data_IF_228225097930
#
_entry.id   IF_228225097930
#
_cell.length_a   1.000
_cell.length_b   1.000
_cell.length_c   1.000
_cell.angle_alpha   90.00
_cell.angle_beta   90.00
_cell.angle_gamma   90.00
#
_symmetry.space_group_name_H-M   'P 1'
#
loop_
_entity.id
_entity.type
_entity.pdbx_description
1 polymer ?
#
# COMPACT_ATOMS: atom_id res chain seq x y z
N UNK A 1 -19.09 13.88 26.26
CA UNK A 1 -19.51 13.45 24.94
C UNK A 1 -18.33 12.61 24.51
N UNK A 2 -19.81 11.02 23.48
CA UNK A 2 -18.86 10.03 23.34
C UNK A 2 -18.82 10.06 21.80
N UNK A 3 -17.34 10.04 21.65
CA UNK A 3 -16.79 9.55 20.20
C UNK A 3 -17.35 7.71 19.67
N UNK A 4 -17.33 7.91 18.82
CA UNK A 4 -17.68 6.11 18.19
C UNK A 4 -16.93 5.68 17.59
N UNK A 5 -15.61 4.86 17.70
CA UNK A 5 -14.53 4.20 16.36
C UNK A 5 -15.08 3.12 16.01
N UNK A 6 -15.57 3.00 14.92
CA UNK A 6 -16.22 1.43 14.09
C UNK A 6 -14.89 0.76 13.47
N UNK A 7 -14.95 -0.46 14.03
CA UNK A 7 -13.52 -1.01 13.57
C UNK A 7 -12.44 -0.96 14.82
N UNK A 8 -11.82 -2.04 15.23
CA UNK A 8 -11.08 -2.47 16.50
C UNK A 8 -9.45 -2.42 15.76
N UNK A 9 -9.46 -2.35 14.50
CA UNK A 9 -7.98 -3.09 14.05
C UNK A 9 -7.42 -1.52 14.06
N UNK A 10 -6.07 -1.38 13.20
CA UNK A 10 -4.88 -0.38 13.69
C UNK A 10 -5.49 1.11 13.71
N UNK A 11 -6.49 1.59 12.48
CA UNK A 11 -6.99 2.82 12.28
C UNK A 11 -7.39 3.11 13.43
N UNK A 12 -8.49 2.26 14.01
CA UNK A 12 -9.25 2.01 15.39
C UNK A 12 -8.46 2.36 16.24
N UNK A 13 -7.35 1.59 16.89
CA UNK A 13 -6.76 1.97 17.76
C UNK A 13 -6.40 3.29 17.82
N UNK A 14 -5.13 3.54 16.81
CA UNK A 14 -4.64 4.79 16.56
C UNK A 14 -5.82 6.23 17.22
N UNK A 15 -7.07 5.96 16.47
CA UNK A 15 -7.87 6.86 16.52
C UNK A 15 -8.18 6.97 18.11
N UNK A 16 -8.37 5.54 19.02
CA UNK A 16 -8.82 5.30 20.24
C UNK A 16 -7.92 6.34 20.95
N UNK A 17 -6.41 5.45 20.98
CA UNK A 17 -5.39 6.14 21.60
C UNK A 17 -5.53 7.71 21.60
N UNK A 18 -5.28 8.59 20.50
CA UNK A 18 -5.53 9.88 20.03
C UNK A 18 -6.85 10.87 20.71
N UNK A 19 -8.19 10.15 20.70
CA UNK A 19 -9.15 10.79 21.22
C UNK A 19 -9.14 10.32 22.74
N UNK A 20 -8.71 9.54 23.26
CA UNK A 20 -8.12 9.27 24.72
C UNK A 20 -7.48 10.60 25.34
N UNK A 21 -6.10 10.61 24.75
CA UNK A 21 -5.05 11.34 24.67
C UNK A 21 -5.81 13.15 24.87
N UNK A 22 -6.85 13.17 23.95
CA UNK A 22 -7.50 14.50 24.20
C UNK A 22 -8.66 14.85 25.19
N UNK A 23 -8.36 13.55 25.80
CA UNK A 23 -9.71 14.08 26.86
C UNK A 23 -11.15 13.62 26.54
N UNK A 24 -11.52 12.60 25.36
CA UNK A 24 -12.56 12.41 25.07
C UNK A 24 -12.85 10.97 25.92
N UNK A 25 -14.58 10.89 25.78
CA UNK A 25 -14.97 9.73 26.02
C UNK A 25 -15.00 8.74 25.04
N UNK A 26 -14.26 7.66 24.84
CA UNK A 26 -14.24 6.52 23.56
C UNK A 26 -15.10 5.40 23.55
N UNK A 27 -15.96 5.29 22.53
CA UNK A 27 -16.37 3.78 22.10
C UNK A 27 -16.05 3.40 20.91
N UNK A 28 -15.66 1.66 21.07
CA UNK A 28 -14.99 1.26 19.79
C UNK A 28 -15.75 -0.06 19.79
N UNK A 29 -16.98 -0.34 18.38
CA UNK A 29 -17.39 -0.94 18.18
C UNK A 29 -16.76 -1.98 16.65
N UNK A 30 -17.06 -3.70 16.94
CA UNK A 30 -16.00 -4.08 15.95
C UNK A 30 -17.59 -5.50 15.51
N UNK A 31 -17.67 -5.68 14.29
CA UNK A 31 -18.72 -6.97 14.24
C UNK A 31 -18.02 -8.35 14.63
N UNK A 32 -16.74 -8.56 14.59
CA UNK A 32 -16.13 -9.31 14.64
C UNK A 32 -16.22 -9.34 16.45
N UNK A 33 -16.49 -11.07 16.83
CA UNK A 33 -16.20 -11.17 18.29
C UNK A 33 -14.65 -11.33 18.66
N UNK A 34 -14.83 -10.83 20.09
CA UNK A 34 -13.67 -10.76 21.00
C UNK A 34 -12.35 -12.11 20.84
N UNK A 35 -13.04 -12.92 20.18
CA UNK A 35 -11.99 -14.26 20.26
C UNK A 35 -11.24 -13.77 18.62
N UNK A 36 -11.58 -13.65 17.99
CA UNK A 36 -11.13 -12.61 16.55
C UNK A 36 -10.50 -11.46 16.84
N UNK A 37 -10.32 -10.95 17.61
CA UNK A 37 -9.62 -9.75 18.07
C UNK A 37 -8.69 -9.53 19.32
N UNK A 38 -8.22 -10.64 19.76
CA UNK A 38 -7.36 -10.66 20.85
C UNK A 38 -5.62 -9.38 20.99
N UNK A 39 -5.50 -10.15 19.43
CA UNK A 39 -4.11 -9.08 19.55
C UNK A 39 -4.43 -7.62 19.31
N UNK A 40 -6.03 -6.70 19.06
CA UNK A 40 -6.20 -5.48 18.62
C UNK A 40 -6.37 -5.21 20.07
N UNK A 41 -7.00 -5.40 20.67
CA UNK A 41 -7.62 -5.72 22.28
C UNK A 41 -6.38 -5.50 23.25
N UNK A 42 -5.34 -6.31 22.69
CA UNK A 42 -4.14 -6.51 23.92
C UNK A 42 -3.28 -4.63 23.69
N UNK A 43 -3.95 -4.58 22.42
CA UNK A 43 -3.16 -2.79 21.90
C UNK A 43 -4.21 -1.76 22.07
N UNK A 44 -5.13 -2.12 22.75
CA UNK A 44 -6.41 -1.26 22.97
C UNK A 44 -6.08 -0.24 24.15
N UNK A 45 -6.21 1.40 24.04
CA UNK A 45 -6.04 1.81 25.18
C UNK A 45 -6.74 2.35 26.40
N UNK A 46 -6.61 1.51 27.48
CA UNK A 46 -7.55 1.89 28.68
C UNK A 46 -8.33 3.27 28.77
N UNK A 47 -9.71 2.93 29.41
CA UNK A 47 -10.47 3.65 29.61
C UNK A 47 -11.73 3.31 27.79
N UNK A 48 -11.89 2.62 27.38
CA UNK A 48 -12.47 2.49 26.18
C UNK A 48 -13.85 1.58 26.23
N UNK A 49 -14.79 1.85 26.03
CA UNK A 49 -16.35 1.26 26.09
C UNK A 49 -15.87 0.47 24.62
N UNK A 50 -15.82 -0.60 25.27
CA UNK A 50 -15.32 -2.00 23.86
C UNK A 50 -16.71 -2.52 23.63
N UNK A 51 -16.94 -2.59 22.82
CA UNK A 51 -18.04 -3.10 22.27
C UNK A 51 -17.96 -4.33 21.13
N UNK A 52 -17.89 -5.72 20.83
CA UNK A 52 -17.39 -6.69 20.14
C UNK A 52 -18.48 -7.75 19.36
N UNK A 53 -18.85 -7.89 18.42
CA UNK A 53 -19.75 -9.02 18.17
C UNK A 53 -20.92 -7.93 18.18
N UNK A 54 -21.52 -7.08 18.34
CA UNK A 54 -22.53 -6.31 18.34
C UNK A 54 -22.48 -4.80 18.18
N UNK A 55 -23.23 -4.06 17.05
CA UNK A 55 -23.38 -2.91 17.10
C UNK A 55 -24.78 -2.22 17.88
N UNK A 56 -25.82 -2.92 18.15
CA UNK A 56 -27.03 -2.15 18.49
C UNK A 56 -26.94 -1.54 19.83
N UNK A 57 -27.14 -0.23 19.65
CA UNK A 57 -27.16 1.23 20.87
C UNK A 57 -25.81 1.60 20.53
N UNK A 58 -25.38 1.32 19.73
CA UNK A 58 -23.83 1.87 19.60
C UNK A 58 -23.40 3.62 19.46
N UNK A 59 -24.62 4.01 18.49
CA UNK A 59 -24.75 5.55 18.23
C UNK A 59 -25.51 5.91 19.87
N UNK A 60 -26.14 5.46 20.56
CA UNK A 60 -26.34 5.97 22.01
C UNK A 60 -25.62 7.36 22.95
N UNK A 61 -25.89 8.38 22.60
CA UNK A 61 -24.83 9.41 23.18
C UNK A 61 -23.58 9.80 22.64
N UNK A 62 -23.36 9.06 21.48
CA UNK A 62 -22.06 9.80 20.14
C UNK A 62 -22.32 10.76 19.92
N UNK A 63 -21.47 11.57 19.68
CA UNK A 63 -21.50 13.06 19.15
C UNK A 63 -20.73 13.17 17.68
N UNK A 64 -19.82 11.91 17.29
CA UNK A 64 -18.97 11.99 16.07
C UNK A 64 -18.76 10.53 15.62
N UNK A 65 -19.21 9.83 14.76
CA UNK A 65 -18.54 8.69 14.99
C UNK A 65 -17.54 8.76 13.84
N UNK A 66 -16.06 7.68 13.86
CA UNK A 66 -14.60 7.65 13.00
C UNK A 66 -14.82 6.00 12.45
N UNK A 67 -14.60 6.16 10.86
CA UNK A 67 -14.83 4.81 10.39
C UNK A 67 -13.32 4.48 10.17
N UNK A 68 -13.10 3.42 10.43
CA UNK A 68 -11.95 2.49 9.92
C UNK A 68 -11.86 2.47 8.28
N UNK A 69 -11.11 2.47 7.49
CA UNK A 69 -11.14 2.11 6.15
C UNK A 69 -11.85 1.11 5.77
N UNK A 70 -11.65 0.09 6.28
CA UNK A 70 -12.42 -1.46 5.80
C UNK A 70 -14.11 -1.47 6.32
N UNK A 71 -14.48 -0.78 7.02
CA UNK A 71 -15.80 -0.01 6.99
C UNK A 71 -16.58 0.29 5.58
N UNK A 72 -17.44 -0.02 5.47
CA UNK A 72 -18.19 0.39 4.14
C UNK A 72 -18.88 1.95 4.65
N UNK A 73 -18.38 2.89 3.51
CA UNK A 73 -18.94 4.28 3.83
C UNK A 73 -20.32 4.70 3.73
N UNK A 74 -20.95 3.49 2.99
CA UNK A 74 -22.57 3.85 3.21
C UNK A 74 -23.20 2.52 3.90
N UNK A 75 -22.53 1.83 4.96
CA UNK A 75 -22.78 0.72 5.73
C UNK A 75 -24.04 1.63 6.80
N UNK A 76 -24.69 0.57 6.78
CA UNK A 76 -26.15 0.94 8.01
C UNK A 76 -25.85 1.47 9.50
N UNK A 77 -25.01 1.45 9.78
CA UNK A 77 -24.49 2.19 10.77
C UNK A 77 -24.22 3.45 10.80
N UNK A 78 -23.21 3.66 9.49
CA UNK A 78 -22.64 5.07 8.47
C UNK A 78 -23.96 5.97 8.43
N UNK A 79 -25.02 5.23 7.86
CA UNK A 79 -26.26 5.92 7.42
C UNK A 79 -26.87 6.14 8.47
N UNK A 80 -27.23 5.47 9.52
CA UNK A 80 -28.13 6.05 10.79
C UNK A 80 -27.29 7.17 11.17
N UNK A 81 -26.13 7.09 11.84
CA UNK A 81 -25.31 8.26 12.28
C UNK A 81 -25.81 9.25 11.57
N UNK A 82 -26.12 9.63 10.24
CA UNK A 82 -25.80 10.88 9.39
C UNK A 82 -27.54 11.04 9.18
N UNK A 83 -28.37 10.10 9.40
CA UNK A 83 -29.80 10.03 9.82
C UNK A 83 -30.15 10.61 11.05
N UNK A 84 -29.24 10.97 11.97
CA UNK A 84 -29.87 11.23 13.18
C UNK A 84 -28.53 12.38 13.52
N UNK A 85 -27.90 12.76 12.17
CA UNK A 85 -27.28 14.37 12.74
C UNK A 85 -26.10 13.87 13.09
N UNK A 86 -25.61 12.96 13.22
CA UNK A 86 -23.88 12.83 13.96
C UNK A 86 -22.95 12.61 12.74
N UNK A 87 -21.99 13.69 12.98
CA UNK A 87 -21.20 13.46 12.19
C UNK A 87 -20.41 12.68 12.21
N UNK A 88 -19.85 12.25 10.77
CA UNK A 88 -19.18 10.61 10.27
C UNK A 88 -17.76 11.50 9.90
N UNK A 89 -16.76 10.64 10.38
CA UNK A 89 -14.64 11.33 9.94
C UNK A 89 -14.52 9.71 9.53
N UNK A 90 -13.24 9.85 9.46
CA UNK A 90 -12.34 8.89 9.33
C UNK A 90 -10.87 9.35 10.14
N UNK A 91 -9.76 8.18 10.53
CA UNK A 91 -8.30 8.63 10.94
C UNK A 91 -7.88 9.93 9.89
N UNK A 92 -7.98 9.16 8.79
CA UNK A 92 -7.16 10.28 7.50
C UNK A 92 -7.64 11.51 7.35
N UNK A 93 -9.18 11.56 7.75
CA UNK A 93 -9.71 13.27 7.67
C UNK A 93 -9.49 13.88 9.27
N UNK A 94 -9.65 12.98 10.24
CA UNK A 94 -9.08 13.75 11.43
C UNK A 94 -7.39 14.56 11.07
N UNK A 95 -6.77 13.40 10.90
CA UNK A 95 -5.05 13.47 10.77
C UNK A 95 -4.91 15.13 9.87
N UNK A 96 -5.95 15.03 8.80
CA UNK A 96 -5.93 16.58 7.37
C UNK A 96 -6.34 17.43 8.48
N UNK A 97 -7.19 17.14 9.17
CA UNK A 97 -7.90 18.50 9.83
C UNK A 97 -6.63 18.74 10.87
N UNK A 98 -6.33 18.02 11.04
CA UNK A 98 -5.44 18.43 12.49
C UNK A 98 -3.75 18.69 12.12
N UNK A 99 -3.55 18.21 10.96
CA UNK A 99 -2.23 18.42 10.64
C UNK A 99 -1.61 19.61 9.98
N UNK A 100 -0.29 20.07 10.28
CA UNK A 100 0.42 21.28 10.14
C UNK A 100 1.34 21.59 8.94
N UNK A 101 2.09 19.97 8.64
CA UNK A 101 2.62 19.86 7.72
C UNK A 101 1.97 20.62 6.19
N UNK A 102 3.09 20.13 5.17
CA UNK A 102 2.63 20.57 3.66
C UNK A 102 2.27 19.14 3.19
N UNK A 103 1.35 18.92 2.93
CA UNK A 103 0.50 17.28 2.30
C UNK A 103 0.89 17.17 1.02
N UNK A 104 1.71 16.19 0.46
CA UNK A 104 1.32 15.32 -0.38
C UNK A 104 0.69 13.70 -0.77
N UNK A 105 -0.06 14.25 -1.22
CA UNK A 105 -1.14 13.21 -1.37
C UNK A 105 -1.17 12.22 -2.44
N UNK A 106 -0.53 10.80 -2.19
CA UNK A 106 -0.06 9.70 -3.53
C UNK A 106 -1.80 8.88 -3.76
N UNK A 107 -2.01 8.54 -4.56
CA UNK A 107 -3.08 7.85 -5.45
C UNK A 107 -2.97 6.96 -6.71
N UNK A 108 -3.15 6.06 -7.17
CA UNK A 108 -3.47 5.17 -8.20
C UNK A 108 -4.10 4.39 -8.28
N UNK A 109 -4.31 3.46 -9.41
CA UNK A 109 -4.33 1.77 -9.20
C UNK A 109 -3.35 1.24 -8.60
N UNK A 110 -2.29 1.35 -9.30
CA UNK A 110 -0.77 0.78 -9.44
C UNK A 110 0.67 1.49 -8.72
N UNK A 111 1.39 1.55 -7.91
CA UNK A 111 2.56 2.61 -8.10
C UNK A 111 2.49 3.04 -6.80
N UNK A 112 1.49 3.04 -5.97
CA UNK A 112 0.87 3.90 -4.81
C UNK A 112 2.40 3.90 -3.33
N UNK A 113 2.39 3.43 -3.52
CA UNK A 113 3.19 2.52 -2.03
C UNK A 113 5.14 2.61 -2.65
N UNK A 114 5.32 2.67 -3.63
CA UNK A 114 6.34 2.70 -4.00
C UNK A 114 7.19 3.93 -4.73
N UNK A 115 5.83 5.13 -5.12
CA UNK A 115 6.01 6.63 -5.71
C UNK A 115 6.20 7.12 -4.09
N UNK A 116 4.87 6.59 -3.04
CA UNK A 116 4.95 7.26 -1.72
C UNK A 116 6.37 7.56 -1.00
N UNK A 117 6.79 5.90 -1.01
CA UNK A 117 8.44 5.92 -0.34
C UNK A 117 9.21 6.23 -1.19
N UNK A 118 9.34 6.47 -2.41
CA UNK A 118 10.56 7.25 -3.08
C UNK A 118 10.38 8.98 -3.04
N UNK A 119 9.42 9.27 -3.27
CA UNK A 119 8.82 10.90 -2.62
C UNK A 119 9.30 11.31 -1.71
N UNK A 120 9.19 10.92 -0.74
CA UNK A 120 10.06 10.47 0.75
C UNK A 120 11.05 10.49 0.64
N UNK A 121 12.00 9.89 0.36
CA UNK A 121 13.38 9.57 0.13
C UNK A 121 13.76 11.21 -0.62
N UNK A 122 12.94 11.15 -1.93
CA UNK A 122 13.63 12.70 -2.69
C UNK A 122 13.42 13.76 -1.97
N UNK A 123 12.18 13.99 -0.71
CA UNK A 123 11.86 15.28 -0.04
C UNK A 123 12.95 15.01 0.70
N UNK A 124 13.00 14.39 1.75
CA UNK A 124 14.17 13.90 2.91
C UNK A 124 15.90 14.41 2.35
N UNK A 125 15.97 14.48 0.80
CA UNK A 125 16.87 14.94 0.60
C UNK A 125 17.49 16.46 0.52
N UNK A 126 16.18 17.03 0.81
CA UNK A 126 16.17 18.84 1.42
C UNK A 126 16.48 19.02 2.65
N UNK A 127 15.97 20.49 2.70
CA UNK A 127 16.25 20.81 4.02
C UNK A 127 15.11 20.24 5.66
N UNK A 128 13.88 19.97 4.37
CA UNK A 128 12.76 19.92 5.32
C UNK A 128 12.86 18.44 5.67
N UNK A 129 11.92 18.26 7.55
CA UNK A 129 12.02 16.73 7.67
C UNK A 129 10.68 16.62 7.52
N UNK A 130 10.63 15.03 6.56
CA UNK A 130 9.45 14.30 5.96
C UNK A 130 8.89 13.55 6.89
N UNK A 131 7.44 13.49 6.89
CA UNK A 131 6.63 12.04 7.15
C UNK A 131 6.14 11.56 6.43
N UNK A 132 5.99 10.28 6.13
CA UNK A 132 5.54 9.27 5.18
C UNK A 132 4.49 8.20 5.94
N UNK A 133 3.26 7.86 5.65
CA UNK A 133 2.65 7.22 6.10
C UNK A 133 0.94 7.30 5.11
N UNK A 134 0.07 6.91 6.08
CA UNK A 134 -1.35 6.64 4.81
C UNK A 134 -1.66 5.57 5.09
N UNK A 135 -2.03 5.23 3.46
CA UNK A 135 -2.23 3.57 3.69
C UNK A 135 -1.01 2.47 3.59
N UNK A 136 0.22 2.79 3.87
CA UNK A 136 1.18 2.09 4.07
C UNK A 136 2.00 2.55 5.75
N UNK A 137 2.79 1.85 5.95
CA UNK A 137 3.63 1.62 7.48
C UNK A 137 2.72 1.83 8.88
N UNK A 138 3.16 2.81 9.49
CA UNK A 138 1.99 3.18 10.81
C UNK A 138 1.17 4.12 10.64
N UNK A 139 -0.06 4.11 11.47
CA UNK A 139 -0.86 5.58 11.29
C UNK A 139 -0.33 6.41 11.09
N UNK A 140 -1.22 7.51 10.35
CA UNK A 140 -0.28 9.00 10.66
C UNK A 140 -0.77 9.90 11.47
N UNK A 141 -1.50 9.60 12.40
CA UNK A 141 -2.28 9.96 13.66
C UNK A 141 -1.28 9.86 14.72
N UNK A 142 -0.57 8.25 14.67
CA UNK A 142 0.19 8.53 15.77
C UNK A 142 1.72 9.63 16.06
N UNK A 143 1.88 9.80 14.60
CA UNK A 143 2.57 10.61 14.11
C UNK A 143 2.75 12.45 14.37
N UNK A 144 1.36 12.42 14.49
CA UNK A 144 0.54 14.09 14.35
C UNK A 144 1.69 15.01 15.23
N UNK A 145 1.92 14.51 16.56
CA UNK A 145 2.32 15.14 17.58
C UNK A 145 4.35 15.64 17.05
N UNK A 146 4.67 15.14 16.30
CA UNK A 146 5.73 15.15 15.46
C UNK A 146 5.89 16.36 14.61
N UNK A 147 4.65 16.63 13.54
CA UNK A 147 4.00 17.49 12.52
C UNK A 147 4.73 19.13 13.02
N UNK A 148 5.30 19.76 12.56
CA UNK A 148 5.18 21.08 12.43
C UNK A 148 5.07 21.45 11.24
N UNK A 149 4.86 22.73 11.15
CA UNK A 149 4.79 23.43 9.90
C UNK A 149 5.57 23.54 8.78
N UNK A 150 7.21 22.88 9.18
CA UNK A 150 8.06 22.38 8.42
C UNK A 150 8.61 21.58 7.81
N UNK A 151 7.27 20.41 8.52
CA UNK A 151 7.17 19.13 7.46
C UNK A 151 6.53 18.86 6.18
N UNK A 152 7.23 18.13 5.06
CA UNK A 152 6.61 17.54 4.53
C UNK A 152 6.01 16.15 5.24
N UNK A 153 4.82 16.22 4.72
CA UNK A 153 4.24 14.95 4.94
C UNK A 153 3.26 14.41 3.41
N UNK A 154 4.28 13.35 3.61
CA UNK A 154 3.48 12.48 2.34
C UNK A 154 2.93 11.56 2.65
N UNK A 155 1.60 10.98 2.16
CA UNK A 155 0.58 10.46 2.22
C UNK A 155 0.21 9.38 0.92
N UNK A 156 0.26 7.67 1.36
CA UNK A 156 -0.36 7.34 0.13
C UNK A 156 -2.44 7.27 0.32
N UNK A 157 -2.58 7.52 -0.38
CA UNK A 157 -4.47 7.82 -0.29
C UNK A 157 -4.91 6.81 -1.11
N UNK A 158 -5.46 5.80 -0.39
CA UNK A 158 -6.31 4.57 -1.32
C UNK A 158 -7.80 5.34 -1.58
N UNK A 159 -9.22 4.73 -2.52
CA UNK A 159 -10.10 5.21 -2.47
C UNK A 159 -11.24 5.14 -1.25
N UNK A 160 -10.64 4.35 -0.55
CA UNK A 160 -11.52 4.08 0.81
C UNK A 160 -11.30 4.93 1.74
N UNK A 161 -10.22 5.25 1.97
CA UNK A 161 -9.62 6.73 2.50
C UNK A 161 -9.97 8.15 1.99
N UNK A 162 -9.88 8.54 0.53
CA UNK A 162 -10.42 9.81 -0.06
C UNK A 162 -12.02 9.64 -0.05
N UNK A 163 -12.39 8.74 -0.02
CA UNK A 163 -14.20 9.04 0.15
C UNK A 163 -14.41 9.61 1.76
N UNK A 164 -13.98 8.77 2.66
CA UNK A 164 -13.73 8.98 3.87
C UNK A 164 -13.64 10.79 4.27
N UNK A 165 -12.55 11.68 3.74
CA UNK A 165 -12.21 12.69 3.68
C UNK A 165 -13.62 13.58 3.23
N UNK A 166 -13.58 14.77 3.90
CA UNK A 166 -14.94 16.06 3.73
C UNK A 166 -14.10 16.25 1.96
N UNK A 167 -12.96 17.16 2.59
CA UNK A 167 -12.28 18.06 1.68
C UNK A 167 -10.50 17.52 1.79
N UNK A 168 -10.11 17.25 1.11
CA UNK A 168 -8.78 16.57 0.98
C UNK A 168 -8.03 17.66 0.33
N UNK A 169 -7.53 18.93 1.51
CA UNK A 169 -6.46 20.05 1.15
C UNK A 169 -4.95 19.40 1.03
N UNK A 170 -4.53 19.25 -0.16
CA UNK A 170 -3.37 19.10 -0.71
C UNK A 170 -2.67 19.99 -1.10
N UNK A 171 -1.14 19.94 -0.82
CA UNK A 171 -0.15 21.04 -1.60
C UNK A 171 -0.04 20.31 -2.87
N UNK A 172 0.43 19.24 -2.59
CA UNK A 172 0.26 18.60 -4.17
C UNK A 172 -0.74 17.05 -4.53
N UNK A 173 -1.61 16.86 -5.20
CA UNK A 173 -1.82 15.86 -5.06
C UNK A 173 -1.93 14.94 -6.32
N UNK A 174 -1.33 13.54 -6.68
CA UNK A 174 -0.34 13.03 -7.19
C UNK A 174 -1.79 11.67 -7.69
N UNK A 175 -1.82 11.84 -9.53
CA UNK A 175 -2.66 10.48 -9.92
C UNK A 175 -1.58 9.86 -10.53
N UNK A 176 -1.16 8.34 -10.01
CA UNK A 176 -0.32 7.81 -11.32
C UNK A 176 -0.61 6.76 -12.47
N UNK A 177 -2.29 6.20 -12.10
CA UNK A 177 -2.78 5.55 -13.20
C UNK A 177 -4.37 5.11 -12.55
N UNK A 178 -5.39 5.00 -13.49
CA UNK A 178 -6.34 4.60 -12.95
C UNK A 178 -7.28 3.92 -13.79
N UNK A 179 -6.89 2.17 -13.41
CA UNK A 179 -7.39 1.43 -14.25
C UNK A 179 -8.40 0.47 -13.44
N UNK A 180 -9.73 -0.33 -13.96
CA UNK A 180 -10.60 -0.69 -13.11
C UNK A 180 -9.91 -1.88 -11.72
N UNK A 181 -10.53 -1.51 -10.49
CA UNK A 181 -10.20 -1.80 -9.55
C UNK A 181 -11.26 -2.03 -8.36
N UNK A 182 -11.72 -2.95 -7.31
CA UNK A 182 -12.46 -2.62 -6.62
C UNK A 182 -14.11 -2.43 -6.63
N UNK A 183 -14.18 -2.70 -8.13
CA UNK A 183 -15.46 -2.70 -8.52
C UNK A 183 -16.52 -3.40 -7.97
N UNK A 184 -16.62 -4.10 -7.18
CA UNK A 184 -17.33 -5.21 -5.92
C UNK A 184 -17.56 -3.84 -5.28
N UNK A 185 -16.63 -3.14 -4.84
CA UNK A 185 -16.97 -2.34 -3.53
C UNK A 185 -17.61 -0.97 -3.76
N UNK A 186 -16.94 -0.31 -5.25
CA UNK A 186 -17.14 0.85 -5.30
C UNK A 186 -18.67 0.93 -6.65
N UNK A 187 -19.03 -0.11 -7.18
CA UNK A 187 -19.85 -0.33 -7.82
C UNK A 187 -19.86 -0.02 -9.64
N UNK A 188 -19.42 1.26 -9.88
CA UNK A 188 -18.84 1.36 -11.26
C UNK A 188 -17.31 1.77 -10.97
N UNK A 189 -16.85 1.97 -12.44
CA UNK A 189 -15.95 2.69 -12.83
C UNK A 189 -15.69 4.38 -12.62
N UNK A 190 -16.80 4.52 -13.18
CA UNK A 190 -16.55 6.11 -12.90
C UNK A 190 -16.64 6.72 -11.40
N UNK A 191 -17.50 5.83 -10.75
CA UNK A 191 -17.06 6.08 -9.26
C UNK A 191 -15.85 5.91 -8.67
N UNK A 192 -15.38 4.77 -9.08
CA UNK A 192 -13.54 4.53 -8.92
C UNK A 192 -12.81 5.83 -9.41
N UNK A 193 -12.85 6.48 -10.27
CA UNK A 193 -12.17 7.33 -10.98
C UNK A 193 -12.65 8.63 -10.13
N UNK A 194 -13.86 8.82 -9.78
CA UNK A 194 -14.26 10.26 -9.17
C UNK A 194 -13.56 10.34 -7.65
N UNK A 195 -13.56 9.28 -6.89
CA UNK A 195 -12.70 9.17 -5.87
C UNK A 195 -11.51 9.62 -5.79
N UNK A 196 -11.06 9.12 -6.66
CA UNK A 196 -9.47 9.30 -7.16
C UNK A 196 -9.31 10.87 -7.12
N UNK A 197 -9.91 10.83 -8.25
CA UNK A 197 -10.33 12.92 -8.82
C UNK A 197 -9.70 13.85 -7.21
N UNK A 198 -10.41 13.15 -6.70
CA UNK A 198 -10.83 14.22 -5.23
C UNK A 198 -9.11 14.38 -4.59
N UNK A 199 -8.32 13.72 -4.97
CA UNK A 199 -7.18 14.06 -4.86
C UNK A 199 -6.45 15.34 -5.08
N UNK A 200 -7.34 15.87 -6.14
CA UNK A 200 -6.67 17.18 -6.75
C UNK A 200 -8.03 18.60 -7.04
N UNK A 201 -8.81 17.86 -6.94
CA UNK A 201 -10.38 18.61 -6.55
C UNK A 201 -10.37 19.83 -6.23
N UNK A 202 -10.03 19.56 -4.87
CA UNK A 202 -9.82 20.64 -3.60
C UNK A 202 -8.30 21.65 -3.75
N UNK A 203 -7.65 21.73 -4.76
CA UNK A 203 -6.65 22.40 -4.90
C UNK A 203 -7.13 23.69 -5.15
N UNK A 204 -6.15 24.51 -4.65
CA UNK A 204 -5.98 26.04 -4.58
C UNK A 204 -5.23 26.52 -5.63
N UNK A 205 -5.48 27.82 -6.23
CA UNK A 205 -4.16 28.00 -7.40
C UNK A 205 -2.53 28.27 -6.85
N UNK A 206 -2.58 28.14 -5.81
CA UNK A 206 -0.84 27.73 -5.01
C UNK A 206 -0.82 26.06 -5.02
N UNK A 207 -1.65 25.25 -5.34
CA UNK A 207 -1.69 23.94 -5.25
C UNK A 207 -0.97 23.18 -6.56
N UNK A 208 -0.92 21.85 -6.40
CA UNK A 208 -0.75 21.22 -7.40
C UNK A 208 -1.12 19.94 -7.52
N UNK A 209 -1.74 19.69 -8.94
CA UNK A 209 -1.85 18.22 -9.05
C UNK A 209 -1.04 18.13 -10.63
N UNK A 210 -0.44 16.86 -9.99
CA UNK A 210 0.76 16.08 -10.85
C UNK A 210 -0.25 15.14 -11.55
N UNK A 211 -0.05 14.64 -12.70
CA UNK A 211 -0.57 13.58 -13.52
C UNK A 211 -0.09 13.12 -14.58
N UNK A 212 -0.21 12.08 -14.96
CA UNK A 212 0.32 11.27 -15.33
C UNK A 212 -0.60 11.38 -17.31
N UNK A 213 0.24 12.54 -17.92
CA UNK A 213 -0.47 12.25 -19.32
C UNK A 213 -0.32 10.99 -20.66
N UNK A 214 0.20 9.86 -19.92
CA UNK A 214 0.20 9.14 -20.85
C UNK A 214 -1.55 8.32 -20.52
N UNK A 215 -1.63 8.14 -19.21
CA UNK A 215 -3.04 7.56 -18.89
C UNK A 215 -4.42 8.51 -19.47
N UNK A 216 -4.69 8.18 -20.27
CA UNK A 216 -5.89 9.09 -21.29
C UNK A 216 -6.84 9.05 -19.69
N UNK A 217 -7.57 8.36 -18.94
CA UNK A 217 -8.42 8.40 -17.31
C UNK A 217 -7.99 9.65 -17.24
N UNK A 218 -6.40 9.63 -16.15
CA UNK A 218 -6.08 10.36 -15.61
C UNK A 218 -5.86 12.06 -16.44
N UNK A 219 -5.69 11.83 -17.42
CA UNK A 219 -5.25 13.22 -18.57
C UNK A 219 -6.54 14.06 -18.24
N UNK A 220 -7.81 13.27 -18.41
CA UNK A 220 -9.19 13.59 -18.64
C UNK A 220 -9.68 14.66 -17.51
N UNK A 221 -8.75 14.30 -16.06
CA UNK A 221 -8.89 14.81 -14.74
C UNK A 221 -8.58 16.03 -14.50
N UNK A 222 -7.71 16.58 -15.67
CA UNK A 222 -6.76 17.55 -15.35
C UNK A 222 -7.73 19.06 -15.52
N UNK A 223 -9.06 18.77 -15.93
CA UNK A 223 -10.11 20.09 -15.93
C UNK A 223 -10.94 20.00 -14.30
N UNK A 224 -10.61 19.30 -13.84
CA UNK A 224 -11.58 18.46 -12.46
C UNK A 224 -10.51 19.93 -11.29
N UNK A 225 -9.72 19.84 -11.52
CA UNK A 225 -8.86 20.90 -10.48
C UNK A 225 -8.39 22.95 -10.82
N UNK A 226 -8.49 23.57 -9.70
CA UNK A 226 -8.31 25.34 -9.94
C UNK A 226 -6.96 25.17 -9.78
N UNK A 227 -5.91 24.00 -9.74
CA UNK A 227 -4.54 23.83 -9.22
C UNK A 227 -3.79 23.63 -10.36
N UNK A 228 -2.49 24.15 -10.20
CA UNK A 228 -1.56 24.10 -11.56
C UNK A 228 -0.84 22.69 -11.20
N UNK A 229 -1.24 22.23 -12.83
CA UNK A 229 -1.11 20.99 -13.71
C UNK A 229 0.04 20.77 -14.02
N UNK A 230 0.67 19.83 -13.60
CA UNK A 230 2.32 19.10 -14.10
C UNK A 230 2.19 17.75 -14.30
N UNK A 231 2.32 17.83 -15.60
CA UNK A 231 2.31 16.25 -15.97
C UNK A 231 3.61 15.34 -15.65
N UNK A 232 4.25 14.62 -15.28
CA UNK A 232 5.32 14.38 -14.89
C UNK A 232 5.76 13.50 -16.05
N UNK A 233 5.16 12.84 -17.12
CA UNK A 233 5.41 11.79 -17.68
C UNK A 233 6.55 12.70 -19.21
N UNK A 234 6.16 13.91 -18.96
CA UNK A 234 7.01 14.81 -20.02
C UNK A 234 7.89 15.41 -19.49
N UNK A 235 8.50 15.08 -18.14
CA UNK A 235 9.99 15.38 -17.93
C UNK A 235 10.74 14.74 -18.36
N UNK A 236 12.18 15.59 -17.99
CA UNK A 236 13.70 14.78 -19.10
C UNK A 236 14.04 13.21 -18.49
N UNK A 237 14.72 12.69 -19.19
CA UNK A 237 14.94 11.30 -18.75
C UNK A 237 16.00 11.24 -17.00
N UNK A 238 14.93 10.35 -15.91
CA UNK A 238 15.73 10.24 -15.24
C UNK A 238 17.01 9.03 -15.10
N UNK A 239 17.71 9.07 -14.25
CA UNK A 239 18.99 7.75 -14.52
C UNK A 239 18.24 6.98 -13.97
N UNK A 240 18.98 5.64 -14.62
CA UNK A 240 18.82 4.26 -14.17
C UNK A 240 18.36 4.41 -12.49
N UNK A 241 17.30 3.72 -12.47
CA UNK A 241 17.07 2.93 -10.41
C UNK A 241 17.28 2.04 -10.52
N UNK A 242 17.53 1.67 -8.95
CA UNK A 242 18.22 -0.20 -8.92
C UNK A 242 16.73 -1.06 -9.05
N UNK A 243 15.63 -0.36 -9.33
CA UNK A 243 14.16 -1.45 -9.00
C UNK A 243 13.75 -1.85 -10.83
N UNK A 244 13.63 -2.75 -10.85
CA UNK A 244 13.36 -3.27 -12.45
C UNK A 244 12.11 -2.54 -12.63
N UNK A 245 11.83 -2.63 -14.25
CA UNK A 245 10.43 -2.42 -14.74
C UNK A 245 10.07 -1.08 -14.79
N UNK A 246 9.52 -0.96 -16.09
CA UNK A 246 9.14 0.83 -16.63
C UNK A 246 7.99 1.46 -15.94
N UNK A 247 7.35 0.84 -14.68
CA UNK A 247 6.30 1.15 -14.06
C UNK A 247 7.09 1.91 -12.56
N UNK A 248 8.31 1.20 -12.38
CA UNK A 248 8.82 1.68 -11.13
C UNK A 248 9.64 3.19 -12.28
N UNK A 249 10.22 3.26 -13.50
CA UNK A 249 10.51 4.61 -13.95
C UNK A 249 9.02 5.76 -13.82
N UNK A 250 8.25 5.25 -14.12
CA UNK A 250 6.91 6.12 -13.87
C UNK A 250 6.84 6.44 -12.85
N UNK A 251 6.61 5.32 -11.57
CA UNK A 251 7.08 5.99 -10.48
C UNK A 251 8.08 7.68 -9.78
N UNK A 252 8.99 7.25 -10.40
CA UNK A 252 9.82 7.73 -10.13
C UNK A 252 9.82 9.18 -10.60
N UNK A 253 9.35 8.91 -11.96
CA UNK A 253 9.10 10.52 -12.66
C UNK A 253 7.64 11.09 -11.74
N UNK A 254 6.96 10.77 -11.37
CA UNK A 254 6.19 11.52 -10.35
C UNK A 254 6.82 11.63 -9.38
N UNK A 255 7.63 11.14 -8.66
CA UNK A 255 8.64 11.22 -6.78
C UNK A 255 9.49 12.44 -7.55
N UNK A 256 9.99 12.46 -8.80
CA UNK A 256 10.96 13.87 -8.88
C UNK A 256 9.87 14.89 -9.22
N UNK A 257 8.79 14.87 -10.12
CA UNK A 257 7.81 16.21 -10.20
C UNK A 257 7.72 16.76 -8.81
N UNK A 258 7.10 15.96 -7.52
CA UNK A 258 7.33 16.13 -6.26
C UNK A 258 8.44 17.00 -6.04
N UNK A 259 9.91 16.36 -5.70
CA UNK A 259 11.08 17.22 -5.31
C UNK A 259 10.90 18.49 -6.28
N UNK A 260 10.67 18.85 -7.59
CA UNK A 260 10.39 20.08 -8.24
C UNK A 260 9.49 20.96 -7.55
N UNK A 261 8.54 20.63 -7.59
CA UNK A 261 7.16 21.73 -6.48
C UNK A 261 8.13 21.61 -5.01
N UNK A 262 8.34 20.63 -4.59
CA UNK A 262 9.49 21.36 -3.64
C UNK A 262 10.63 21.86 -3.49
N UNK A 263 11.34 22.65 -4.73
CA UNK A 263 12.24 23.56 -5.11
C UNK A 263 13.63 22.37 -4.94
N UNK A 264 13.87 21.28 -4.69
CA UNK A 264 14.79 20.88 -4.97
C UNK A 264 15.34 20.67 -6.58
N UNK A 265 16.95 20.70 -6.55
CA UNK A 265 17.56 20.62 -7.82
C UNK A 265 17.28 19.32 -8.64
N UNK A 266 17.26 18.98 -10.02
CA UNK A 266 17.40 17.78 -10.56
C UNK A 266 18.55 16.97 -9.85
N UNK A 267 20.01 17.52 -10.09
CA UNK A 267 21.21 16.72 -9.63
C UNK A 267 20.77 15.91 -7.85
N UNK A 268 20.08 17.00 -7.03
CA UNK A 268 19.81 16.10 -5.42
C UNK A 268 18.34 15.00 -6.54
N UNK A 269 17.67 15.34 -6.55
CA UNK A 269 16.69 14.30 -7.22
C UNK A 269 17.11 13.13 -7.66
N UNK A 270 17.74 13.41 -8.99
CA UNK A 270 18.38 12.17 -9.01
C UNK A 270 19.30 11.71 -8.55
N UNK A 271 20.03 11.93 -7.67
CA UNK A 271 21.12 11.12 -6.42
C UNK A 271 20.09 10.63 -5.47
N UNK A 272 19.21 10.92 -4.68
CA UNK A 272 17.88 10.39 -4.02
C UNK A 272 17.46 9.17 -5.18
N UNK A 273 17.23 9.33 -6.13
CA UNK A 273 16.31 8.35 -6.82
C UNK A 273 17.64 6.58 -7.77
N UNK A 274 19.10 7.64 -7.60
CA UNK A 274 20.05 6.41 -7.43
C UNK A 274 20.05 5.31 -6.36
N UNK A 275 19.56 6.23 -5.37
CA UNK A 275 19.94 5.48 -4.27
C UNK A 275 19.12 4.88 -3.01
N UNK A 276 17.43 4.97 -3.86
CA UNK A 276 16.59 4.32 -3.45
C UNK A 276 16.42 2.92 -3.97
N UNK A 277 16.50 2.53 -2.46
CA UNK A 277 16.58 0.56 -2.52
C UNK A 277 15.25 -0.08 -2.88
N UNK A 278 14.08 0.38 -2.74
CA UNK A 278 12.58 -0.02 -3.33
C UNK A 278 12.20 0.32 -1.65
N UNK A 279 11.03 -0.75 -1.55
CA UNK A 279 10.61 -0.94 -0.59
C UNK A 279 10.26 -2.12 -0.03
N UNK A 280 10.68 -2.20 1.50
CA UNK A 280 11.01 -3.63 2.20
C UNK A 280 9.58 -4.60 1.76
N UNK A 281 9.84 -5.86 1.51
CA UNK A 281 9.12 -6.64 1.06
C UNK A 281 8.25 -6.65 -0.95
N UNK A 282 8.76 -5.64 -1.48
CA UNK A 282 8.23 -5.30 -2.42
C UNK A 282 9.54 -5.35 -3.61
N UNK A 283 9.29 -6.42 -4.45
CA UNK A 283 10.46 -6.26 -5.34
C UNK A 283 11.54 -5.91 -4.92
N UNK A 284 12.07 -6.07 -3.31
CA UNK A 284 12.99 -5.77 -2.81
C UNK A 284 13.99 -6.49 -3.02
N UNK A 285 15.13 -6.05 -3.66
CA UNK A 285 16.89 -6.70 -3.98
C UNK A 285 17.33 -6.90 -2.55
N UNK A 286 17.17 -8.21 -2.84
CA UNK A 286 18.12 -8.92 -1.03
C UNK A 286 19.68 -9.03 -1.80
N UNK A 287 19.87 -9.42 -2.70
CA UNK A 287 21.22 -9.22 -3.14
C UNK A 287 21.47 -10.07 -4.77
N UNK A 288 22.77 -9.81 -4.92
CA UNK A 288 23.06 -10.77 -6.28
C UNK A 288 24.69 -11.56 -5.49
N UNK A 289 24.43 -13.00 -5.89
CA UNK A 289 25.47 -14.31 -6.18
C UNK A 289 25.27 -14.87 -6.85
N UNK A 290 26.80 -15.08 -7.41
CA UNK A 290 26.66 -15.95 -8.89
C UNK A 290 26.31 -15.24 -10.25
N UNK A 291 25.84 -14.37 -9.71
CA UNK A 291 25.12 -13.74 -10.97
C UNK A 291 24.20 -14.05 -10.92
N UNK A 292 22.98 -14.64 -10.13
CA UNK A 292 21.65 -14.43 -9.79
C UNK A 292 20.81 -13.75 -8.93
N UNK A 293 20.14 -12.90 -8.89
CA UNK A 293 19.49 -11.69 -8.29
C UNK A 293 17.89 -12.19 -7.73
N UNK A 294 17.99 -12.28 -6.26
CA UNK A 294 17.06 -12.34 -5.42
C UNK A 294 16.01 -11.46 -5.00
N UNK A 295 14.56 -11.80 -5.52
CA UNK A 295 13.91 -10.51 -5.20
C UNK A 295 13.19 -11.15 -4.18
N UNK A 296 12.48 -10.12 -2.89
CA UNK A 296 11.66 -10.07 -1.76
C UNK A 296 10.41 -9.69 -2.28
N UNK A 297 9.08 -10.35 -2.62
CA UNK A 297 7.88 -9.29 -2.95
C UNK A 297 6.98 -10.30 -2.03
N UNK A 298 6.77 -10.57 -0.55
CA UNK A 298 6.32 -11.26 0.59
C UNK A 298 5.35 -10.23 0.48
N UNK A 299 4.83 -9.20 0.26
CA UNK A 299 4.22 -8.17 -0.02
C UNK A 299 2.79 -8.35 -1.27
N UNK A 300 3.16 -9.19 -1.71
CA UNK A 300 2.30 -9.99 -3.18
C UNK A 300 1.29 -10.73 -2.70
N UNK A 301 0.49 -10.84 -2.00
CA UNK A 301 -0.31 -11.70 -1.23
C UNK A 301 -1.88 -12.23 -1.56
N UNK A 302 -2.29 -11.86 -2.79
CA UNK A 302 -2.91 -11.86 -4.17
C UNK A 302 -1.98 -12.42 -5.52
N UNK A 303 -3.03 -12.75 -6.56
CA UNK A 303 -2.75 -13.16 -7.96
C UNK A 303 -2.18 -12.21 -8.81
N UNK A 304 -3.45 -10.71 -8.28
CA UNK A 304 -2.59 -9.71 -9.06
C UNK A 304 -1.31 -8.57 -9.07
N UNK A 305 -0.99 -9.28 -8.01
CA UNK A 305 0.53 -8.79 -7.05
C UNK A 305 1.39 -9.37 -7.97
N UNK A 306 1.26 -10.77 -7.15
CA UNK A 306 2.40 -11.54 -8.76
C UNK A 306 2.02 -11.50 -10.31
N UNK A 307 1.32 -11.53 -10.25
CA UNK A 307 1.33 -10.76 -11.61
C UNK A 307 2.03 -9.88 -12.11
N UNK A 308 1.97 -7.96 -11.69
CA UNK A 308 2.68 -7.19 -11.47
C UNK A 308 4.09 -7.88 -11.31
N UNK A 309 4.98 -8.35 -10.43
CA UNK A 309 5.94 -9.04 -9.86
C UNK A 309 6.73 -9.63 -11.04
N UNK A 310 6.38 -10.63 -11.69
CA UNK A 310 6.47 -11.49 -12.83
C UNK A 310 7.09 -10.46 -13.68
N UNK A 311 6.29 -9.73 -14.68
CA UNK A 311 5.97 -8.85 -16.05
C UNK A 311 6.98 -7.59 -15.35
N UNK A 312 7.87 -7.38 -14.07
CA UNK A 312 8.99 -6.76 -13.81
C UNK A 312 10.60 -7.22 -14.92
N UNK A 313 10.04 -8.60 -14.95
CA UNK A 313 11.49 -9.38 -15.17
C UNK A 313 11.47 -10.06 -16.62
N UNK A 314 10.74 -8.92 -17.63
CA UNK A 314 11.03 -9.98 -19.37
C UNK A 314 12.23 -9.90 -19.50
N UNK A 315 12.30 -11.26 -20.17
CA UNK A 315 13.23 -12.35 -20.97
C UNK A 315 14.05 -12.81 -19.87
N UNK A 316 14.33 -12.90 -18.66
CA UNK A 316 15.32 -13.27 -17.35
C UNK A 316 14.46 -14.49 -17.14
N UNK A 317 15.10 -15.80 -17.14
CA UNK A 317 14.77 -16.98 -16.39
C UNK A 317 14.41 -16.61 -14.58
N UNK A 318 13.24 -16.91 -14.89
CA UNK A 318 12.86 -16.54 -13.21
C UNK A 318 12.27 -18.00 -12.55
N UNK A 319 13.12 -18.55 -11.06
CA UNK A 319 12.47 -19.11 -10.45
C UNK A 319 11.95 -18.60 -9.35
N UNK A 320 10.12 -19.24 -9.43
CA UNK A 320 9.43 -18.14 -8.88
C UNK A 320 9.10 -19.21 -7.35
N UNK A 321 9.21 -18.30 -6.29
CA UNK A 321 8.65 -18.99 -5.09
C UNK A 321 7.33 -18.87 -4.30
N UNK A 322 6.44 -19.51 -4.74
CA UNK A 322 4.59 -19.23 -4.84
C UNK A 322 3.72 -20.19 -3.38
N UNK A 323 2.82 -19.64 -3.10
CA UNK A 323 1.96 -20.23 -2.01
C UNK A 323 1.41 -19.34 -1.18
N UNK A 324 1.20 -19.98 0.30
CA UNK A 324 0.30 -19.23 1.21
C UNK A 324 -0.79 -20.02 1.59
N UNK A 325 -1.53 -19.21 2.39
CA UNK A 325 -2.79 -19.30 3.09
C UNK A 325 -3.76 -18.40 2.26
N UNK A 326 -5.23 -19.06 1.46
CA UNK A 326 -6.23 -18.38 1.17
C UNK A 326 -6.54 -19.35 -0.04
N UNK A 327 -7.87 -18.97 -0.65
CA UNK A 327 -8.73 -19.79 -1.63
C UNK A 327 -9.61 -18.46 -2.48
N UNK A 328 -10.24 -19.37 -3.17
CA UNK A 328 -11.27 -18.61 -4.08
C UNK A 328 -10.79 -17.66 -4.96
N UNK A 329 -9.79 -17.03 -4.93
CA UNK A 329 -9.31 -16.39 -5.94
C UNK A 329 -9.02 -16.97 -7.35
N UNK A 330 -9.54 -15.99 -8.60
CA UNK A 330 -9.45 -16.41 -9.90
C UNK A 330 -7.84 -16.30 -10.39
N UNK A 331 -7.15 -17.63 -10.66
CA UNK A 331 -6.14 -17.99 -11.22
C UNK A 331 -5.56 -18.22 -12.54
N UNK A 332 -6.69 -18.00 -13.52
CA UNK A 332 -6.40 -17.91 -15.02
C UNK A 332 -4.94 -17.30 -15.22
N UNK A 333 -5.45 -15.88 -15.35
CA UNK A 333 -3.88 -15.11 -15.85
C UNK A 333 -2.54 -15.30 -14.46
N UNK A 334 -3.15 -15.20 -13.55
CA UNK A 334 -1.52 -15.59 -13.07
C UNK A 334 -1.18 -16.92 -13.60
N UNK A 335 -1.47 -17.69 -13.57
CA UNK A 335 -0.89 -19.05 -14.31
C UNK A 335 -0.76 -19.11 -16.01
N UNK A 336 -1.26 -18.10 -16.64
CA UNK A 336 -0.98 -17.44 -17.91
C UNK A 336 0.25 -16.79 -17.57
N UNK A 337 0.75 -16.20 -16.96
CA UNK A 337 1.99 -15.19 -16.97
C UNK A 337 3.01 -16.11 -16.29
N UNK A 338 2.43 -16.94 -14.93
CA UNK A 338 4.09 -17.98 -14.45
C UNK A 338 4.26 -18.90 -15.86
N UNK A 339 3.16 -19.38 -16.32
CA UNK A 339 3.98 -20.05 -17.89
C UNK A 339 4.71 -19.74 -18.39
N UNK A 340 4.36 -18.61 -18.74
CA UNK A 340 5.19 -17.60 -19.64
C UNK A 340 6.21 -17.09 -19.31
N UNK A 341 6.82 -16.82 -17.70
CA UNK A 341 8.11 -16.13 -17.31
C UNK A 341 8.44 -16.62 -16.77
N UNK A 342 8.07 -18.12 -15.86
CA UNK A 342 9.18 -18.70 -15.45
C UNK A 342 9.83 -20.43 -15.65
N UNK A 343 10.82 -20.60 -15.19
CA UNK A 343 11.85 -21.84 -15.64
C UNK A 343 11.28 -22.90 -14.70
N UNK A 344 11.25 -22.16 -13.85
CA UNK A 344 10.43 -23.51 -12.29
C UNK A 344 9.80 -22.85 -11.33
N UNK A 345 9.02 -23.10 -10.67
CA UNK A 345 7.71 -22.73 -9.44
C UNK A 345 8.17 -23.63 -8.29
N UNK A 346 8.54 -22.84 -7.10
CA UNK A 346 8.50 -23.54 -5.89
C UNK A 346 7.55 -23.32 -5.32
N UNK A 347 6.79 -24.51 -4.70
CA UNK A 347 5.64 -24.27 -3.89
C UNK A 347 5.50 -24.34 -2.64
N UNK A 348 4.64 -23.69 -1.49
CA UNK A 348 5.29 -23.61 -0.09
C UNK A 348 3.78 -23.33 0.09
N UNK A 349 3.16 -23.54 1.75
CA UNK A 349 2.21 -23.69 2.63
C UNK A 349 0.63 -24.00 2.07
N UNK A 350 -0.16 -23.98 2.59
CA UNK A 350 -1.43 -24.19 2.68
C UNK A 350 -2.09 -24.16 0.74
N UNK A 351 -2.05 -23.71 0.30
CA UNK A 351 -2.54 -23.50 -0.96
C UNK A 351 -1.32 -24.70 -2.18
N UNK A 352 -0.29 -24.79 -2.09
CA UNK A 352 0.77 -26.03 -2.40
C UNK A 352 -0.38 -26.86 -3.65
N UNK A 353 -1.30 -27.85 -3.25
CA UNK A 353 -2.24 -28.68 -3.48
C UNK A 353 -2.85 -27.80 -5.43
N UNK A 354 -3.73 -27.02 -4.62
CA UNK A 354 -4.37 -26.11 -5.24
C UNK A 354 -3.12 -25.61 -6.18
N UNK A 355 -2.66 -25.12 -6.12
CA UNK A 355 -1.46 -24.26 -7.60
C UNK A 355 -0.79 -25.57 -8.12
N UNK A 356 -0.18 -26.56 -7.65
CA UNK A 356 0.34 -27.74 -8.12
C UNK A 356 -0.90 -28.40 -9.69
N UNK A 357 -1.78 -28.21 -9.07
CA UNK A 357 -3.30 -28.74 -9.85
C UNK A 357 -3.26 -27.89 -10.65
N UNK A 358 -3.54 -26.39 -10.81
CA UNK A 358 -3.70 -25.03 -11.94
C UNK A 358 -2.52 -25.02 -12.41
N UNK A 359 -1.14 -25.13 -12.31
CA UNK A 359 0.28 -24.95 -12.93
C UNK A 359 0.49 -26.73 -13.81
N UNK A 360 -0.21 -27.85 -13.29
CA UNK A 360 -0.08 -28.49 -14.46
C UNK A 360 0.53 -29.03 -14.90
N UNK A 361 0.40 -27.90 -16.19
CA UNK A 361 1.25 -27.76 -17.46
C UNK A 361 2.16 -27.23 -17.42
N UNK A 362 2.85 -27.00 -16.02
CA UNK A 362 4.43 -26.23 -16.08
C UNK A 362 5.47 -26.84 -15.69
N UNK A 363 6.03 -26.92 -17.16
CA UNK A 363 7.67 -28.06 -16.81
C UNK A 363 8.21 -28.49 -15.69
N UNK A 364 8.48 -27.65 -15.06
CA UNK A 364 9.02 -28.00 -13.59
C UNK A 364 8.66 -27.16 -12.37
N UNK A 365 7.79 -27.80 -11.22
CA UNK A 365 7.20 -27.66 -10.68
C UNK A 365 7.44 -28.56 -9.20
N UNK A 366 7.83 -28.14 -8.30
CA UNK A 366 8.83 -28.49 -6.96
C UNK A 366 8.01 -27.98 -5.49
N UNK A 367 7.79 -28.99 -4.72
CA UNK A 367 6.98 -28.62 -3.92
C UNK A 367 8.42 -28.78 -2.76
N UNK A 368 8.36 -27.37 -1.33
CA UNK A 368 8.99 -27.38 -0.18
C UNK A 368 7.78 -27.28 0.70
N UNK A 369 8.59 -28.19 2.05
CA UNK A 369 7.54 -27.84 3.38
C UNK A 369 7.74 -26.56 4.27
N UNK A 370 8.92 -26.05 3.93
CA UNK A 370 9.85 -25.10 4.71
C UNK A 370 10.45 -23.86 3.88
N UNK A 371 10.28 -22.69 4.15
CA UNK A 371 11.18 -21.42 3.38
C UNK A 371 12.49 -21.96 3.15
N UNK A 372 13.30 -22.29 4.08
CA UNK A 372 14.76 -22.86 3.84
C UNK A 372 14.98 -23.79 2.58
N UNK A 373 13.61 -25.09 3.09
CA UNK A 373 13.90 -25.78 1.49
C UNK A 373 13.44 -24.76 0.26
N UNK A 374 12.70 -23.95 0.42
CA UNK A 374 12.16 -23.12 -0.87
C UNK A 374 13.42 -22.35 -1.29
N UNK A 375 14.39 -22.25 -0.15
CA UNK A 375 15.91 -20.86 -0.84
C UNK A 375 16.42 -22.00 -1.29
N UNK A 376 16.71 -23.50 -0.68
CA UNK A 376 18.13 -23.93 -1.13
C UNK A 376 17.68 -24.58 -2.46
N UNK A 377 16.38 -24.72 -2.77
CA UNK A 377 15.96 -25.88 -3.87
C UNK A 377 15.78 -24.64 -5.21
N UNK A 378 15.53 -23.04 -4.83
CA UNK A 378 15.34 -22.37 -5.86
C UNK A 378 17.14 -22.01 -5.97
N UNK A 379 18.11 -21.59 -5.09
CA UNK A 379 19.52 -22.16 -5.21
C UNK A 379 20.07 -22.95 -6.16
N UNK A 380 19.62 -23.94 -6.09
CA UNK A 380 19.94 -25.12 -7.29
C UNK A 380 19.01 -25.00 -8.41
N UNK A 381 18.35 -24.48 -8.54
CA UNK A 381 17.43 -24.63 -10.13
C UNK A 381 17.61 -23.05 -11.26
N UNK A 382 18.39 -22.02 -10.46
CA UNK A 382 18.36 -21.02 -10.96
C UNK A 382 19.54 -21.04 -11.78
N UNK A 383 19.35 -20.79 -13.32
CA UNK A 383 20.79 -20.58 -13.86
C UNK A 383 21.88 -19.19 -13.77
N UNK A 384 22.76 -19.28 -14.25
CA UNK A 384 23.67 -17.80 -14.27
C UNK A 384 22.97 -16.46 -15.08
N UNK A 385 22.65 -15.81 -14.68
CA UNK A 385 21.59 -14.38 -15.58
C UNK A 385 20.37 -14.14 -14.56
N UNK A 386 19.92 -15.41 -13.62
CA UNK A 386 18.33 -15.69 -13.39
C UNK A 386 18.47 -14.66 -12.10
N UNK A 387 17.09 -15.18 -11.87
CA UNK A 387 16.34 -14.03 -11.01
C UNK A 387 15.46 -15.42 -10.19
N UNK A 388 15.41 -15.65 -8.70
CA UNK A 388 14.88 -15.64 -7.64
C UNK A 388 13.95 -15.09 -6.93
N UNK A 389 12.39 -15.36 -7.32
CA UNK A 389 11.42 -13.98 -6.64
C UNK A 389 10.36 -14.68 -6.40
N UNK A 390 11.02 -14.47 -4.86
CA UNK A 390 9.59 -14.67 -3.69
C UNK A 390 8.22 -13.59 -3.80
N UNK A 391 7.16 -14.08 -4.73
CA UNK A 391 6.22 -13.87 -5.03
C UNK A 391 4.97 -14.65 -4.68
N UNK A 392 4.07 -14.85 -3.72
CA UNK A 392 3.57 -15.41 -2.98
C UNK A 392 2.05 -15.75 -3.70
N UNK A 393 1.57 -14.90 -4.10
CA UNK A 393 0.36 -14.72 -4.57
C UNK A 393 -0.55 -14.86 -3.75
N UNK A 394 -0.40 -15.30 -2.24
CA UNK A 394 -0.94 -15.53 -1.30
C UNK A 394 -0.56 -15.20 0.18
N UNK A 395 -1.47 -15.00 0.67
CA UNK A 395 -1.18 -14.61 2.23
C UNK A 395 -0.33 -15.27 2.98
N UNK A 396 0.39 -15.26 4.14
CA UNK A 396 1.41 -15.64 4.87
C UNK A 396 0.80 -16.31 6.51
N UNK A 397 -0.26 -16.11 6.93
CA UNK A 397 -0.81 -16.77 8.00
C UNK A 397 -0.57 -17.97 8.44
N UNK A 398 -0.24 -18.91 7.45
CA UNK A 398 -0.14 -20.86 7.67
C UNK A 398 1.13 -21.10 7.78
N UNK A 399 2.22 -19.76 7.82
CA UNK A 399 3.52 -20.42 8.11
C UNK A 399 3.84 -19.41 8.87
N UNK A 400 3.94 -17.93 8.84
CA UNK A 400 4.17 -17.06 9.41
C UNK A 400 3.04 -16.21 9.94
N UNK A 401 3.50 -15.03 10.87
CA UNK A 401 3.13 -14.46 11.33
C UNK A 401 2.10 -13.10 10.44
N UNK A 402 3.14 -12.74 9.88
CA UNK A 402 2.41 -11.59 8.71
C UNK A 402 3.43 -12.35 7.21
N UNK A 403 3.20 -10.92 6.58
CA UNK A 403 4.14 -10.94 5.49
C UNK A 403 5.30 -10.01 5.46
N UNK A 404 5.47 -9.31 6.50
CA UNK A 404 6.61 -9.07 7.06
C UNK A 404 7.47 -10.00 7.16
N UNK A 405 7.16 -10.93 8.25
CA UNK A 405 7.90 -12.25 8.97
C UNK A 405 8.31 -13.08 7.63
N UNK A 406 7.53 -13.05 7.28
CA UNK A 406 7.72 -13.71 5.91
C UNK A 406 8.62 -13.41 4.89
N UNK A 407 8.84 -12.47 4.70
CA UNK A 407 9.57 -11.34 3.59
C UNK A 407 10.86 -11.64 4.90
N UNK A 408 11.15 -11.15 5.96
CA UNK A 408 12.43 -11.42 6.80
C UNK A 408 12.97 -12.26 7.28
N UNK A 409 12.17 -13.61 7.11
CA UNK A 409 12.63 -15.06 7.37
C UNK A 409 13.36 -15.27 5.64
N UNK A 410 12.86 -14.58 4.66
CA UNK A 410 13.53 -15.50 3.23
C UNK A 410 14.71 -14.41 3.20
N UNK A 411 14.26 -13.14 3.42
CA UNK A 411 15.78 -12.26 3.35
C UNK A 411 17.28 -12.96 4.18
N UNK A 412 16.75 -13.37 5.50
CA UNK A 412 17.49 -14.61 6.82
C UNK A 412 18.60 -15.73 5.96
N UNK A 413 17.54 -16.15 5.27
CA UNK A 413 17.67 -17.59 4.66
C UNK A 413 18.50 -17.19 3.27
N UNK A 414 18.47 -16.28 2.51
CA UNK A 414 18.76 -16.34 1.31
C UNK A 414 20.94 -15.66 1.63
N UNK A 415 20.31 -14.32 2.67
CA UNK A 415 22.28 -14.35 3.09
C UNK A 415 22.78 -15.15 3.91
N UNK A 416 22.28 -15.85 4.64
CA UNK A 416 22.67 -17.53 5.16
C UNK A 416 23.17 -18.51 4.18
N UNK A 417 22.48 -18.62 3.11
CA UNK A 417 22.75 -19.54 1.71
C UNK A 417 24.09 -19.14 1.14
N UNK A 418 24.60 -18.02 1.13
CA UNK A 418 25.73 -17.16 0.65
C UNK A 418 26.12 -16.55 1.34
N UNK A 419 26.87 -16.35 2.63
CA UNK A 419 27.27 -16.42 3.83
C UNK A 419 28.92 -16.82 3.84
N UNK A 420 28.80 -18.37 3.23
CA UNK A 420 29.78 -19.12 3.28
C UNK A 420 31.27 -18.79 2.42
#
# INVERSE_FOLDING_TARGET
MTALVVGAARSGIALATHLIAAGESVRVVDRKPAAELQDEIAHMPGGVDLRLGDERGALDGVHTVYASPGVPWDSPLLNEARARGIAVSSEIDLFLKLNKGTVVGITGTNGKTTTTALAGVVLGAGKRPVVVGGNIGDTVLDRLDEITPDHWVVLELSTFQLESVERPRLHAGVILNITPDHLDRHGTFERYVDLKARAIEFAGPDDFAVLNGRDEVVRGLASRTHGQVVWFDQHQPLPPMPLPGRHNMENALAAAAVGRIAGLSDETINTAIRTFKGVEHRLELVGEWAGVRWFNDSKATNPDAGRVALNAFPGAPVVLIAGGYGSGFDLKDWVADVLAHTEAVILIGASADLLQEALRDHPKVVRASTLGEAVSAAAGLTRLGGVVLLSPAYKSFDMFKDYEDRGNQFKALVLKQFAA
#
